data_IF_760199860434
#
_entry.id   IF_760199860434
#
_cell.length_a   1.000
_cell.length_b   1.000
_cell.length_c   1.000
_cell.angle_alpha   90.00
_cell.angle_beta   90.00
_cell.angle_gamma   90.00
#
_symmetry.space_group_name_H-M   'P 1'
#
loop_
_entity.id
_entity.type
_entity.pdbx_description
1 polymer ?
#
# COMPACT_ATOMS: atom_id res chain seq x y z
N UNK A 1 5.31 2.23 -0.42
CA UNK A 1 3.52 2.30 -0.56
C UNK A 1 2.98 0.92 0.00
N UNK A 2 2.41 0.80 0.90
CA UNK A 2 1.73 -0.33 1.16
C UNK A 2 0.22 -0.86 1.21
N UNK A 3 -0.62 -1.55 1.22
CA UNK A 3 -1.66 -1.73 0.92
C UNK A 3 -1.96 -3.41 1.28
N UNK A 4 -3.14 -3.60 1.86
CA UNK A 4 -3.50 -5.31 2.09
C UNK A 4 -3.34 -5.69 0.58
N UNK A 5 -3.54 -7.23 0.32
CA UNK A 5 -3.04 -7.72 -0.63
C UNK A 5 -4.28 -8.10 -1.97
N UNK A 6 -5.52 -7.62 -1.04
CA UNK A 6 -6.84 -7.91 -2.09
C UNK A 6 -7.31 -6.28 -1.94
N UNK A 7 -6.48 -5.41 -1.66
CA UNK A 7 -6.64 -4.19 -2.19
C UNK A 7 -6.21 -3.45 -3.80
N UNK A 8 -6.87 -2.74 -4.36
CA UNK A 8 -6.36 -1.79 -5.38
C UNK A 8 -5.58 -0.58 -4.86
N UNK A 9 -4.92 0.38 -5.32
CA UNK A 9 -4.45 1.29 -5.16
C UNK A 9 -5.33 2.32 -6.12
N UNK A 10 -5.89 3.39 -5.38
CA UNK A 10 -6.56 4.61 -5.78
C UNK A 10 -5.27 5.46 -6.30
N UNK A 11 -4.27 5.96 -7.51
CA UNK A 11 -3.39 6.31 -7.69
C UNK A 11 -3.65 8.25 -7.38
N UNK A 12 -4.67 8.61 -7.75
CA UNK A 12 -5.23 9.69 -7.16
C UNK A 12 -5.19 10.15 -6.11
N UNK A 13 -5.67 9.46 -4.90
CA UNK A 13 -5.73 9.68 -3.65
C UNK A 13 -4.32 9.56 -2.92
N UNK A 14 -3.12 8.83 -3.98
CA UNK A 14 -1.80 9.00 -3.21
C UNK A 14 -1.21 10.05 -3.50
N UNK A 15 -1.48 10.89 -5.30
CA UNK A 15 -1.39 12.12 -5.54
C UNK A 15 -1.56 13.24 -4.63
N UNK A 16 -2.72 13.01 -4.32
CA UNK A 16 -3.68 14.05 -3.47
C UNK A 16 -3.07 14.27 -2.06
N UNK A 17 -2.82 12.89 -1.39
CA UNK A 17 -2.04 13.10 -0.02
C UNK A 17 -0.62 12.41 0.05
N UNK A 18 -0.06 12.88 -1.12
CA UNK A 18 1.76 13.31 -1.06
C UNK A 18 1.38 14.58 -1.46
N UNK A 19 0.42 15.10 -1.67
CA UNK A 19 0.76 16.83 -2.63
C UNK A 19 1.90 16.76 -3.27
N UNK A 20 1.78 16.07 -4.30
CA UNK A 20 2.52 16.13 -5.64
C UNK A 20 1.46 16.13 -6.70
N UNK A 21 2.12 16.52 -8.38
CA UNK A 21 1.66 16.64 -8.97
C UNK A 21 1.24 15.35 -10.38
N UNK A 22 3.01 14.51 -10.09
CA UNK A 22 2.95 13.32 -10.72
C UNK A 22 3.79 12.22 -9.85
N UNK A 23 3.41 10.93 -9.77
CA UNK A 23 3.56 9.65 -9.37
C UNK A 23 3.55 8.71 -10.33
N UNK A 24 4.81 7.95 -10.73
CA UNK A 24 5.22 6.34 -11.70
C UNK A 24 5.53 5.35 -10.47
N UNK A 25 4.88 4.38 -11.10
CA UNK A 25 5.77 3.38 -10.37
C UNK A 25 7.05 3.08 -10.62
N UNK A 26 8.21 2.26 -9.91
CA UNK A 26 9.68 2.46 -9.89
C UNK A 26 9.70 1.50 -11.43
N UNK A 27 11.33 2.16 -11.80
CA UNK A 27 11.98 0.62 -12.66
C UNK A 27 12.62 -0.02 -12.31
N UNK A 28 12.38 -1.57 -13.04
CA UNK A 28 13.18 -2.40 -12.13
C UNK A 28 14.45 -2.25 -11.78
N UNK A 29 15.58 -0.79 -12.40
CA UNK A 29 16.82 -0.63 -11.62
C UNK A 29 16.58 -0.62 -10.73
N UNK A 30 16.04 0.93 -10.24
CA UNK A 30 15.38 1.92 -9.09
C UNK A 30 14.65 0.80 -7.99
N UNK A 31 13.83 -0.21 -8.52
CA UNK A 31 13.75 -1.10 -7.15
C UNK A 31 15.07 -2.02 -6.56
N UNK A 32 15.75 -2.22 -7.46
CA UNK A 32 17.17 -3.43 -6.98
C UNK A 32 17.93 -2.51 -6.31
N UNK A 33 18.51 -1.26 -6.58
CA UNK A 33 19.14 -0.17 -6.07
C UNK A 33 18.16 0.35 -4.31
N UNK A 34 17.22 0.33 -4.48
CA UNK A 34 16.32 1.02 -3.21
C UNK A 34 16.26 -0.25 -2.22
N UNK A 35 16.29 -1.40 -2.66
CA UNK A 35 15.73 -2.12 -1.54
C UNK A 35 16.34 -4.12 -2.26
N UNK A 36 17.14 -4.01 -3.49
CA UNK A 36 18.39 -4.87 -3.47
C UNK A 36 17.57 -6.15 -3.72
N UNK A 37 15.95 -6.50 -4.17
CA UNK A 37 15.30 -7.39 -4.88
C UNK A 37 14.56 -6.91 -6.38
N UNK A 38 14.00 -7.96 -6.67
CA UNK A 38 13.31 -7.83 -8.24
C UNK A 38 11.15 -7.95 -7.39
N UNK A 39 10.59 -7.23 -8.34
CA UNK A 39 9.12 -7.26 -7.84
C UNK A 39 8.46 -8.27 -7.66
N UNK A 40 7.54 -8.49 -6.45
CA UNK A 40 7.40 -10.07 -6.19
C UNK A 40 7.73 -10.29 -4.79
N UNK A 41 8.72 -9.66 -4.71
CA UNK A 41 9.58 -10.10 -3.36
C UNK A 41 10.04 -8.77 -2.53
N UNK A 42 9.01 -7.75 -2.57
CA UNK A 42 9.47 -6.57 -1.63
C UNK A 42 8.75 -6.34 -0.55
N UNK A 43 9.41 -5.56 -0.04
CA UNK A 43 8.67 -5.56 1.91
C UNK A 43 9.14 -4.18 2.10
N UNK A 44 8.71 -3.94 3.36
CA UNK A 44 9.17 -2.83 4.15
C UNK A 44 9.69 -2.94 5.64
N UNK A 45 9.71 -4.55 5.81
CA UNK A 45 10.22 -4.81 7.23
C UNK A 45 11.76 -4.25 7.01
N UNK A 46 12.42 -3.46 7.33
CA UNK A 46 13.93 -2.87 8.05
C UNK A 46 14.14 -1.81 7.18
N UNK A 47 13.28 -1.75 6.06
CA UNK A 47 13.51 -0.28 5.49
C UNK A 47 13.74 1.11 6.21
N UNK A 48 14.53 1.59 5.77
CA UNK A 48 14.61 2.70 7.15
C UNK A 48 15.03 4.01 6.07
N UNK A 49 15.41 4.09 4.98
CA UNK A 49 16.25 5.09 4.00
C UNK A 49 14.94 5.36 3.03
N UNK A 50 13.88 4.93 3.14
CA UNK A 50 12.48 5.10 1.96
C UNK A 50 11.56 5.72 2.60
N UNK A 51 11.18 6.32 2.65
CA UNK A 51 9.62 6.94 2.79
C UNK A 51 8.54 5.78 2.69
N UNK A 52 8.32 5.40 3.93
CA UNK A 52 7.19 4.26 3.92
C UNK A 52 5.34 4.90 3.97
N UNK A 53 4.86 4.87 3.11
CA UNK A 53 3.24 5.59 3.37
C UNK A 53 2.47 4.16 3.02
N UNK A 54 1.49 3.88 4.11
CA UNK A 54 0.62 2.75 4.27
C UNK A 54 -0.77 3.35 4.27
N UNK A 55 -1.60 1.93 3.97
CA UNK A 55 -3.16 2.45 3.88
C UNK A 55 -3.79 1.88 4.79
N UNK A 56 -4.85 2.78 5.76
CA UNK A 56 -5.03 2.65 7.23
C UNK A 56 -5.91 1.21 7.21
N UNK A 57 -6.25 0.42 6.82
CA UNK A 57 -6.82 -0.60 6.66
C UNK A 57 -5.57 -1.94 6.76
N UNK A 58 -4.50 -2.06 6.93
CA UNK A 58 -3.09 -1.86 7.33
C UNK A 58 -2.56 -1.61 8.91
N UNK A 59 -3.45 -0.66 9.69
CA UNK A 59 -3.62 -0.60 11.00
C UNK A 59 -3.94 -1.53 12.38
N UNK A 60 -2.91 -2.20 12.98
CA UNK A 60 -3.29 -2.84 14.16
C UNK A 60 -3.05 -4.35 13.28
N UNK A 61 -3.20 -4.19 12.09
CA UNK A 61 -2.72 -5.84 11.75
C UNK A 61 -1.43 -6.40 11.96
N UNK A 62 -1.63 -7.87 12.56
CA UNK A 62 -0.98 -8.83 13.08
C UNK A 62 -0.74 -10.17 11.89
N UNK A 63 0.29 -10.58 12.23
CA UNK A 63 0.64 -11.99 11.39
C UNK A 63 0.67 -11.80 9.50
N UNK A 64 0.87 -10.72 8.89
CA UNK A 64 0.82 -10.61 7.89
C UNK A 64 1.80 -11.35 7.24
N UNK A 65 1.84 -11.87 6.16
CA UNK A 65 2.89 -11.69 4.96
C UNK A 65 3.09 -10.73 3.86
N UNK A 66 4.86 -10.82 4.40
CA UNK A 66 5.20 -9.13 3.03
C UNK A 66 6.21 -9.98 2.35
N UNK A 67 7.26 -9.37 1.44
CA UNK A 67 8.42 -9.46 0.37
C UNK A 67 9.44 -9.51 1.77
N UNK A 68 11.02 -10.75 1.77
CA UNK A 68 11.44 -10.13 2.25
C UNK A 68 12.94 -9.29 1.97
N UNK A 69 12.51 -8.77 0.83
CA UNK A 69 13.44 -8.19 0.21
C UNK A 69 15.00 -8.74 -0.68
N UNK A 70 14.27 -10.44 -0.32
CA UNK A 70 15.44 -10.81 -0.95
C UNK A 70 14.75 -12.02 -2.33
N UNK A 71 15.04 -12.12 -3.05
CA UNK A 71 14.56 -13.13 -4.24
C UNK A 71 14.19 -13.90 -3.91
N UNK A 72 13.01 -14.00 -4.29
CA UNK A 72 12.12 -15.73 -3.80
C UNK A 72 11.42 -15.79 -2.54
N UNK A 73 11.72 -15.07 -1.60
CA UNK A 73 11.61 -14.91 -0.16
C UNK A 73 10.50 -13.99 0.56
N UNK A 74 9.64 -14.77 1.01
CA UNK A 74 8.93 -14.12 1.87
C UNK A 74 9.06 -13.56 3.69
N UNK A 75 8.92 -13.16 4.22
CA UNK A 75 8.22 -13.14 5.37
C UNK A 75 6.67 -12.89 5.89
N UNK A 76 6.93 -13.93 7.16
CA UNK A 76 5.64 -14.43 7.84
C UNK A 76 5.62 -13.95 9.00
N UNK A 77 4.05 -13.71 9.68
CA UNK A 77 4.66 -13.82 10.86
C UNK A 77 4.52 -11.72 11.56
N UNK A 78 4.34 -11.05 10.20
CA UNK A 78 4.52 -9.85 10.42
C UNK A 78 4.02 -8.44 11.10
N UNK A 79 3.94 -7.97 12.11
CA UNK A 79 2.85 -7.22 12.66
C UNK A 79 3.18 -5.30 12.03
N UNK A 80 2.36 -4.99 11.49
CA UNK A 80 2.64 -3.92 11.01
C UNK A 80 3.38 -2.76 12.10
N UNK A 81 2.97 -2.47 13.37
CA UNK A 81 3.50 -1.63 14.18
C UNK A 81 4.34 -2.28 14.87
N UNK A 82 5.05 -3.37 14.60
CA UNK A 82 6.12 -3.58 15.64
C UNK A 82 7.16 -3.91 14.05
N UNK A 83 7.09 -4.31 12.95
CA UNK A 83 8.39 -5.01 12.58
C UNK A 83 8.25 -3.59 11.16
N UNK A 84 7.44 -2.25 10.75
CA UNK A 84 7.60 -1.76 9.65
C UNK A 84 7.22 -0.31 10.27
N UNK A 85 8.00 0.49 10.40
CA UNK A 85 8.58 1.73 10.25
C UNK A 85 7.47 2.68 9.41
N UNK A 86 6.24 3.05 9.77
CA UNK A 86 5.35 3.38 8.77
C UNK A 86 5.13 5.41 9.10
N UNK A 87 5.61 6.12 7.82
CA UNK A 87 5.89 7.44 7.98
C UNK A 87 4.47 8.14 8.11
N UNK A 88 3.80 7.85 6.99
CA UNK A 88 2.21 8.30 6.72
C UNK A 88 1.16 6.95 6.45
N UNK A 89 0.24 8.15 6.90
CA UNK A 89 -1.14 6.87 6.81
C UNK A 89 -2.20 7.60 5.77
N UNK A 90 -2.26 7.49 4.72
CA UNK A 90 -3.10 7.88 3.95
C UNK A 90 -4.18 7.31 3.01
N UNK A 91 -5.18 7.42 2.78
CA UNK A 91 -6.50 6.59 2.72
C UNK A 91 -5.83 6.45 0.56
N UNK A 92 -5.87 4.96 0.39
CA UNK A 92 -4.88 4.46 -0.68
C UNK A 92 -5.50 4.06 -1.08
N UNK A 93 -6.42 3.09 -0.79
CA UNK A 93 -7.23 1.93 -1.74
C UNK A 93 -8.54 2.50 -2.10
N UNK A 94 -8.67 1.85 -3.82
CA UNK A 94 -9.92 2.19 -3.99
C UNK A 94 -11.04 1.24 -2.81
N UNK A 95 -12.07 1.86 -3.60
CA UNK A 95 -13.31 1.79 -2.97
C UNK A 95 -14.06 0.36 -3.64
N UNK A 96 -14.56 -0.64 -3.15
CA UNK A 96 -15.42 -1.72 -3.24
C UNK A 96 -16.93 -1.71 -3.75
N UNK A 97 -17.24 -2.38 -4.13
CA UNK A 97 -19.02 -2.01 -4.52
C UNK A 97 -19.51 -2.55 -3.18
N UNK A 98 -20.70 -2.33 -2.74
CA UNK A 98 -21.72 -2.70 -1.50
C UNK A 98 -20.63 -2.49 -0.25
N UNK A 99 -19.14 -1.88 0.39
CA UNK A 99 -19.07 -1.10 1.22
C UNK A 99 -19.77 0.23 1.36
N UNK A 100 -19.75 0.40 3.43
CA UNK A 100 -20.49 1.13 3.74
C UNK A 100 -20.39 2.56 3.04
N UNK A 101 -21.19 3.94 3.08
CA UNK A 101 -21.66 5.16 2.46
C UNK A 101 -20.87 6.30 3.89
N UNK A 102 -20.05 6.57 3.47
CA UNK A 102 -19.37 7.59 4.79
C UNK A 102 -20.28 8.38 5.05
N UNK A 103 -21.68 8.64 4.75
CA UNK A 103 -22.25 9.88 5.00
C UNK A 103 -23.70 8.84 5.92
N UNK A 104 -23.62 8.02 5.14
CA UNK A 104 -25.38 7.40 5.98
C UNK A 104 -25.15 5.78 5.97
N UNK A 105 -26.16 5.13 6.61
CA UNK A 105 -26.45 3.67 6.37
C UNK A 105 -26.03 2.93 5.21
N UNK A 106 -26.20 3.24 4.59
CA UNK A 106 -26.35 2.50 3.00
C UNK A 106 -25.03 1.69 2.46
N UNK A 107 -25.43 1.36 1.58
CA UNK A 107 -24.30 0.46 1.00
C UNK A 107 -23.62 1.57 -0.64
N UNK A 108 -22.72 1.74 -1.17
CA UNK A 108 -22.10 2.10 -2.36
C UNK A 108 -22.19 1.44 -3.33
N UNK A 109 -23.02 1.75 -4.44
CA UNK A 109 -23.18 0.97 -5.72
C UNK A 109 -21.88 2.18 -6.65
N UNK A 110 -21.01 0.82 -7.57
CA UNK A 110 -20.59 1.66 -8.19
C UNK A 110 -21.24 1.57 -9.92
N UNK A 111 -20.99 2.65 -10.38
CA UNK A 111 -21.65 3.06 -11.65
C UNK A 111 -20.67 3.85 -12.38
N UNK A 112 -20.32 3.45 -13.85
CA UNK A 112 -19.34 4.16 -15.01
C UNK A 112 -20.53 4.83 -15.62
N UNK A 113 -20.15 6.35 -15.64
CA UNK A 113 -20.44 7.57 -16.24
C UNK A 113 -19.29 8.08 -17.42
N UNK A 114 -20.15 8.91 -18.25
CA UNK A 114 -19.19 9.61 -19.38
C UNK A 114 -18.95 10.84 -18.59
N UNK A 115 -17.84 11.54 -18.41
CA UNK A 115 -18.20 12.89 -18.14
C UNK A 115 -17.70 13.70 -19.35
#
# INVERSE_FOLDING_TARGET
VLLRGDHELMEQKLIDGLGTEHVRPAQADEIREALGADPGSLGAVGVSDLRIVADPALRGRVNMVTGANEDDWHLRGVDIERDIAVDDWLDLRLVNEGEGCPRCDGALTIRRMIE
#
